data_IF_214920281796
#
_entry.id   IF_214920281796
#
_cell.length_a   1.000
_cell.length_b   1.000
_cell.length_c   1.000
_cell.angle_alpha   90.00
_cell.angle_beta   90.00
_cell.angle_gamma   90.00
#
_symmetry.space_group_name_H-M   'P 1'
#
loop_
_entity.id
_entity.type
_entity.pdbx_description
1 polymer ?
#
# COMPACT_ATOMS: atom_id res chain seq x y z
N UNK A 1 -49.61 -3.40 -3.33
CA UNK A 1 -50.51 -3.83 -2.63
C UNK A 1 -49.64 -4.81 -1.78
N UNK A 2 -49.79 -4.89 -0.73
CA UNK A 2 -49.64 -5.88 0.29
C UNK A 2 -48.44 -6.37 0.10
N UNK A 3 -47.34 -6.05 1.00
CA UNK A 3 -46.99 -6.66 2.61
C UNK A 3 -47.32 -8.50 3.16
N UNK A 4 -45.89 -8.74 3.30
CA UNK A 4 -46.00 -9.26 4.90
C UNK A 4 -44.90 -10.28 4.78
N UNK A 5 -44.02 -10.15 5.46
CA UNK A 5 -43.41 -10.10 7.55
C UNK A 5 -42.26 -10.71 7.52
N UNK A 6 -41.83 -10.04 8.50
CA UNK A 6 -40.46 -10.33 8.82
C UNK A 6 -40.95 -10.49 10.52
N UNK A 7 -40.48 -11.93 10.79
CA UNK A 7 -40.61 -12.12 12.09
C UNK A 7 -39.59 -12.79 12.44
N UNK A 8 -38.51 -13.74 13.48
CA UNK A 8 -38.54 -12.98 14.85
C UNK A 8 -37.18 -13.29 15.39
N UNK A 9 -36.51 -12.74 16.18
CA UNK A 9 -35.91 -13.28 17.85
C UNK A 9 -35.48 -12.21 18.40
N UNK A 10 -36.32 -11.76 19.46
CA UNK A 10 -36.36 -11.05 20.10
C UNK A 10 -36.41 -11.93 21.40
N UNK A 11 -35.44 -11.91 22.70
CA UNK A 11 -35.32 -12.12 24.19
C UNK A 11 -33.87 -12.04 25.17
N UNK A 12 -34.91 -11.16 25.87
CA UNK A 12 -33.83 -11.16 26.96
C UNK A 12 -32.81 -10.19 27.43
N UNK A 13 -33.49 -8.89 27.39
CA UNK A 13 -32.90 -8.15 29.02
C UNK A 13 -33.34 -8.51 30.18
N UNK A 14 -32.96 -8.84 31.01
CA UNK A 14 -33.32 -8.84 32.33
C UNK A 14 -32.14 -8.34 33.53
N UNK A 15 -32.42 -7.41 34.58
CA UNK A 15 -31.21 -6.82 35.45
C UNK A 15 -31.08 -7.92 36.66
N UNK A 16 -29.42 -7.83 37.10
CA UNK A 16 -29.57 -9.07 38.45
C UNK A 16 -29.15 -7.81 39.38
N UNK A 17 -29.84 -7.26 40.33
CA UNK A 17 -29.56 -6.87 41.33
C UNK A 17 -29.15 -7.55 42.52
N UNK A 18 -28.75 -8.27 42.94
CA UNK A 18 -28.63 -8.60 44.60
C UNK A 18 -27.66 -8.34 45.15
N UNK A 19 -28.00 -7.87 46.48
CA UNK A 19 -27.74 -6.90 47.59
C UNK A 19 -25.95 -7.48 48.26
N UNK A 20 -25.44 -6.45 48.45
CA UNK A 20 -24.38 -6.55 49.33
C UNK A 20 -24.06 -5.44 50.48
N UNK A 21 -24.17 -5.77 51.63
CA UNK A 21 -24.42 -5.13 52.86
C UNK A 21 -23.34 -3.90 52.74
N UNK A 22 -23.75 -2.91 54.24
CA UNK A 22 -22.85 -1.98 54.43
C UNK A 22 -21.73 -2.46 54.72
N UNK A 23 -20.39 -2.41 54.18
CA UNK A 23 -19.22 -1.55 54.90
C UNK A 23 -18.86 -0.89 54.36
N UNK A 24 -18.71 0.68 55.00
CA UNK A 24 -18.18 1.67 55.23
C UNK A 24 -16.66 1.54 55.24
N UNK A 25 -15.28 1.75 54.18
CA UNK A 25 -14.25 1.99 53.91
C UNK A 25 -13.67 3.28 53.45
N UNK A 26 -12.98 3.60 54.14
CA UNK A 26 -12.36 5.21 54.12
C UNK A 26 -11.87 5.58 52.95
N UNK A 27 -11.75 5.04 51.98
CA UNK A 27 -10.54 5.61 50.50
C UNK A 27 -11.12 6.51 49.11
N UNK A 28 -12.12 7.02 49.70
CA UNK A 28 -12.62 7.91 48.40
C UNK A 28 -11.70 9.27 48.65
N UNK A 29 -12.19 10.03 49.38
CA UNK A 29 -11.34 11.16 50.03
C UNK A 29 -9.69 10.96 50.18
N UNK A 30 -9.49 10.50 49.92
CA UNK A 30 -7.59 10.28 49.93
C UNK A 30 -7.46 10.21 48.70
N UNK A 31 -8.01 10.34 47.73
CA UNK A 31 -7.61 9.70 46.59
C UNK A 31 -8.47 11.23 45.78
N UNK A 32 -9.10 11.72 45.91
CA UNK A 32 -9.38 13.42 45.84
C UNK A 32 -8.42 14.41 46.46
N UNK A 33 -7.95 14.17 47.50
CA UNK A 33 -6.88 14.84 47.90
C UNK A 33 -5.61 14.65 47.55
N UNK A 34 -5.16 13.61 47.11
CA UNK A 34 -3.75 13.17 46.38
C UNK A 34 -3.89 14.01 44.74
N UNK A 35 -5.03 14.01 44.00
CA UNK A 35 -5.41 14.38 43.00
C UNK A 35 -5.13 15.75 43.05
N UNK A 36 -5.76 16.42 43.81
CA UNK A 36 -5.57 18.22 44.20
C UNK A 36 -4.17 18.36 44.56
N UNK A 37 -3.40 17.33 45.32
CA UNK A 37 -1.98 18.02 45.68
C UNK A 37 -0.93 17.48 44.92
N UNK A 38 -1.42 16.59 44.37
CA UNK A 38 -0.23 16.84 43.13
C UNK A 38 -0.32 18.12 41.70
N UNK A 39 -2.01 18.38 41.58
CA UNK A 39 -2.06 19.20 40.92
C UNK A 39 -1.58 21.10 41.11
N UNK A 40 -1.25 20.92 42.92
CA UNK A 40 -0.47 21.84 43.30
C UNK A 40 0.33 22.43 43.53
N UNK A 41 1.28 20.99 43.97
CA UNK A 41 2.80 20.84 44.46
C UNK A 41 3.75 20.87 42.81
N UNK A 42 2.92 21.35 41.36
CA UNK A 42 3.48 21.59 40.65
C UNK A 42 2.91 22.74 39.98
N UNK A 43 3.66 23.81 40.61
CA UNK A 43 3.09 24.69 40.88
C UNK A 43 4.24 25.97 41.14
N UNK A 44 5.03 26.29 39.66
CA UNK A 44 6.03 27.43 40.20
C UNK A 44 7.07 26.83 40.37
N UNK A 45 8.06 26.66 39.35
CA UNK A 45 9.30 27.09 38.83
C UNK A 45 9.88 26.17 37.47
N UNK A 46 9.18 27.02 36.33
CA UNK A 46 9.52 27.42 35.28
C UNK A 46 8.85 27.70 34.21
N UNK A 47 8.82 28.79 33.93
CA UNK A 47 8.20 30.10 32.89
C UNK A 47 7.12 29.28 32.14
N UNK A 48 5.78 30.15 32.19
CA UNK A 48 4.42 30.27 31.07
C UNK A 48 5.79 30.94 29.87
N UNK A 49 6.74 30.57 29.42
CA UNK A 49 6.76 30.70 28.02
C UNK A 49 6.04 29.68 27.29
N UNK A 50 5.02 30.01 26.54
CA UNK A 50 4.41 29.46 25.39
C UNK A 50 4.99 29.00 24.38
N UNK A 51 5.47 27.72 23.83
CA UNK A 51 6.12 27.30 22.94
C UNK A 51 6.53 28.11 22.15
N UNK A 52 7.33 28.16 21.46
CA UNK A 52 7.07 29.26 19.78
C UNK A 52 6.32 28.33 18.69
N UNK A 53 6.11 28.61 17.75
CA UNK A 53 5.63 27.68 16.70
C UNK A 53 6.62 26.85 16.03
N UNK A 54 6.70 26.18 16.01
CA UNK A 54 8.03 24.96 15.56
C UNK A 54 8.76 24.06 16.54
N UNK A 55 8.34 24.36 17.96
CA UNK A 55 9.01 23.89 19.09
C UNK A 55 8.25 22.61 19.38
N UNK A 56 9.16 21.74 20.04
CA UNK A 56 8.70 20.77 20.89
C UNK A 56 7.68 21.00 21.87
N UNK A 57 6.00 20.49 22.09
CA UNK A 57 5.40 21.05 22.87
C UNK A 57 5.49 20.18 23.94
N UNK A 58 5.40 21.09 25.48
CA UNK A 58 5.87 20.75 27.02
C UNK A 58 4.61 19.83 27.29
N UNK A 59 5.14 19.18 28.43
CA UNK A 59 4.37 17.73 28.87
C UNK A 59 2.88 18.65 28.95
N UNK A 60 2.93 19.49 29.58
CA UNK A 60 1.45 20.01 29.74
C UNK A 60 0.69 20.19 28.05
N UNK A 61 1.13 20.91 27.36
CA UNK A 61 0.65 20.85 25.83
C UNK A 61 -0.22 20.10 25.39
N UNK A 62 0.87 19.02 25.77
CA UNK A 62 0.80 17.35 25.00
C UNK A 62 -0.67 16.44 25.21
N UNK A 63 -0.98 17.46 26.70
CA UNK A 63 -2.34 16.40 27.09
C UNK A 63 -3.61 17.29 27.01
N UNK A 64 -3.51 18.65 26.79
CA UNK A 64 -4.50 19.95 26.59
C UNK A 64 -4.21 20.63 25.32
N UNK A 65 -3.56 20.27 24.38
CA UNK A 65 -3.76 20.53 23.23
C UNK A 65 -4.07 19.35 21.93
N UNK A 66 -4.87 19.59 21.12
CA UNK A 66 -5.77 19.14 20.03
C UNK A 66 -4.52 18.47 19.27
N UNK A 67 -4.44 17.51 19.13
CA UNK A 67 -3.52 17.08 17.58
C UNK A 67 -3.91 16.60 16.57
N UNK A 68 -3.52 17.89 15.42
CA UNK A 68 -4.23 18.19 13.97
C UNK A 68 -3.14 17.35 13.35
N UNK A 69 -3.56 17.19 11.93
CA UNK A 69 -2.22 16.68 10.56
C UNK A 69 -2.05 17.95 10.26
N UNK A 70 -0.72 17.96 9.52
CA UNK A 70 -0.69 18.95 8.38
C UNK A 70 -1.37 18.95 7.37
N UNK A 71 -1.08 20.19 6.47
CA UNK A 71 -1.12 19.64 5.18
C UNK A 71 -0.59 18.98 4.42
N UNK A 72 -0.37 17.96 3.19
CA UNK A 72 0.28 17.83 2.29
C UNK A 72 1.25 18.66 1.81
N UNK A 73 2.34 17.96 1.64
CA UNK A 73 3.42 19.02 1.17
C UNK A 73 2.96 18.91 -0.91
N UNK A 74 3.46 19.96 -1.29
CA UNK A 74 2.79 19.92 -3.40
C UNK A 74 3.58 18.79 -3.89
N UNK A 75 4.65 18.04 -3.17
CA UNK A 75 5.40 17.17 -3.81
C UNK A 75 4.24 15.54 -3.13
N UNK A 76 4.33 15.76 -2.04
CA UNK A 76 3.31 14.52 -2.03
C UNK A 76 2.14 13.92 -3.06
N UNK A 77 1.61 15.17 -3.02
CA UNK A 77 0.16 15.50 -4.04
C UNK A 77 0.42 14.75 -5.82
N UNK A 78 1.72 15.16 -6.03
CA UNK A 78 2.45 14.60 -7.23
C UNK A 78 3.02 12.94 -7.53
N UNK A 79 2.96 12.80 -5.93
CA UNK A 79 3.27 11.41 -6.00
C UNK A 79 2.27 11.01 -6.08
N UNK A 80 1.09 11.19 -5.82
CA UNK A 80 0.13 10.48 -5.19
C UNK A 80 -1.06 10.60 -7.04
N UNK A 81 -1.24 11.56 -7.46
CA UNK A 81 -0.98 11.64 -8.78
C UNK A 81 -0.14 10.57 -9.67
N UNK A 82 0.43 10.54 -9.58
CA UNK A 82 1.60 9.24 -10.79
C UNK A 82 0.53 7.92 -9.93
N UNK A 83 1.07 7.72 -8.95
CA UNK A 83 -0.05 6.31 -8.17
C UNK A 83 -1.59 6.20 -9.14
N UNK A 84 -1.58 7.35 -9.00
CA UNK A 84 -3.35 7.25 -9.41
C UNK A 84 -3.68 6.57 -10.98
N UNK A 85 -2.68 7.63 -11.99
CA UNK A 85 -2.17 7.08 -13.24
C UNK A 85 -2.44 5.52 -13.33
N UNK A 86 -1.10 5.31 -12.17
CA UNK A 86 -0.82 3.71 -12.40
C UNK A 86 -1.51 3.13 -12.40
N UNK A 87 -2.47 2.77 -11.37
CA UNK A 87 -4.05 2.28 -10.64
C UNK A 87 -4.74 2.19 -11.88
N UNK A 88 -5.65 3.74 -12.44
CA UNK A 88 -6.01 3.71 -13.40
C UNK A 88 -5.36 3.11 -15.23
N UNK A 89 -4.07 2.53 -15.00
CA UNK A 89 -4.05 1.92 -16.18
C UNK A 89 -3.52 0.99 -15.94
N UNK A 90 -3.46 -0.32 -14.87
CA UNK A 90 -3.63 -0.88 -14.02
C UNK A 90 -5.23 -1.95 -14.26
N UNK A 91 -5.73 -1.43 -13.36
CA UNK A 91 -6.78 -1.49 -13.57
C UNK A 91 -7.73 -1.58 -14.94
N UNK A 92 -7.76 -0.59 -15.41
CA UNK A 92 -7.75 0.00 -16.58
C UNK A 92 -8.25 -1.22 -18.19
N UNK A 93 -6.33 -1.74 -17.61
CA UNK A 93 -5.91 -2.82 -18.80
C UNK A 93 -6.37 -4.26 -18.31
N UNK A 94 -6.15 -4.22 -16.38
CA UNK A 94 -6.46 -5.65 -16.33
C UNK A 94 -7.94 -6.33 -16.57
N UNK A 95 -8.93 -5.45 -16.22
CA UNK A 95 -10.24 -5.36 -16.26
C UNK A 95 -10.38 -6.37 -18.34
N UNK A 96 -10.17 -5.66 -19.16
CA UNK A 96 -10.20 -6.05 -20.33
C UNK A 96 -9.60 -7.33 -20.77
N UNK A 97 -8.30 -7.93 -20.18
CA UNK A 97 -7.31 -9.32 -20.12
C UNK A 97 -8.45 -10.69 -20.30
N UNK A 98 -8.94 -10.60 -19.48
CA UNK A 98 -10.20 -11.84 -19.61
C UNK A 98 -10.82 -12.00 -21.02
N UNK A 99 -12.12 -10.79 -21.59
CA UNK A 99 -12.39 -11.28 -22.88
C UNK A 99 -11.45 -10.57 -24.21
N UNK A 100 -10.63 -10.32 -23.74
CA UNK A 100 -9.24 -10.13 -25.00
C UNK A 100 -8.93 -11.50 -25.44
N UNK A 101 -8.54 -12.19 -24.26
CA UNK A 101 -7.74 -13.81 -24.34
C UNK A 101 -8.79 -14.69 -24.58
N UNK A 102 -10.06 -14.71 -24.19
CA UNK A 102 -11.28 -16.08 -24.09
C UNK A 102 -11.81 -15.81 -25.72
N UNK A 103 -12.02 -14.69 -25.79
CA UNK A 103 -13.24 -14.61 -26.89
C UNK A 103 -12.43 -14.18 -28.43
N UNK A 104 -12.51 -14.84 -29.24
CA UNK A 104 -12.49 -15.20 -30.51
C UNK A 104 -12.13 -13.62 -31.23
N UNK A 105 -11.34 -13.32 -32.61
CA UNK A 105 -11.43 -11.86 -33.10
C UNK A 105 -12.40 -12.40 -34.01
N UNK A 106 -13.39 -13.27 -34.55
CA UNK A 106 -14.18 -13.46 -35.30
C UNK A 106 -15.64 -12.68 -34.91
N UNK A 107 -15.57 -12.03 -33.81
CA UNK A 107 -16.98 -11.84 -33.33
C UNK A 107 -17.98 -12.73 -32.79
N UNK A 108 -17.57 -13.93 -33.18
CA UNK A 108 -18.59 -15.36 -32.70
C UNK A 108 -19.15 -15.01 -31.60
N UNK A 109 -18.21 -14.61 -30.10
CA UNK A 109 -18.76 -14.81 -29.15
C UNK A 109 -19.01 -13.09 -28.59
N UNK A 110 -19.05 -12.73 -29.24
CA UNK A 110 -18.55 -10.90 -28.57
C UNK A 110 -17.40 -10.60 -29.66
N UNK A 111 -17.24 -9.38 -29.17
CA UNK A 111 -15.79 -8.59 -29.15
C UNK A 111 -14.41 -9.14 -28.41
N UNK A 112 -13.70 -10.02 -29.41
CA UNK A 112 -12.41 -10.98 -28.82
C UNK A 112 -11.28 -10.67 -29.69
N UNK A 113 -9.97 -11.03 -29.20
CA UNK A 113 -8.47 -11.13 -30.16
C UNK A 113 -8.12 -12.44 -30.43
N UNK A 114 -7.97 -12.92 -28.95
CA UNK A 114 -6.90 -14.37 -29.48
C UNK A 114 -7.66 -15.75 -29.04
N UNK A 115 -8.69 -15.87 -28.89
CA UNK A 115 -9.57 -17.12 -28.75
C UNK A 115 -9.17 -18.14 -28.16
N UNK A 116 -8.69 -18.17 -26.98
CA UNK A 116 -8.12 -18.74 -26.01
C UNK A 116 -8.87 -19.60 -25.18
N UNK A 117 -9.88 -18.91 -25.27
CA UNK A 117 -10.88 -19.83 -24.62
C UNK A 117 -10.84 -19.34 -23.06
N UNK A 118 -11.78 -19.77 -22.13
CA UNK A 118 -11.90 -19.38 -20.51
C UNK A 118 -10.74 -19.95 -20.02
N UNK A 119 -10.52 -20.84 -20.32
CA UNK A 119 -9.09 -21.89 -19.68
C UNK A 119 -7.76 -20.96 -19.63
N UNK A 120 -7.52 -20.69 -21.17
CA UNK A 120 -6.57 -20.05 -21.75
C UNK A 120 -6.45 -18.55 -21.30
N UNK A 121 -7.90 -17.64 -21.09
CA UNK A 121 -7.84 -16.30 -20.45
C UNK A 121 -7.50 -16.07 -18.87
N UNK A 122 -8.10 -17.28 -18.46
CA UNK A 122 -8.14 -17.16 -16.46
C UNK A 122 -6.19 -17.45 -16.33
N UNK A 123 -5.82 -18.79 -17.60
CA UNK A 123 -4.40 -18.80 -16.92
C UNK A 123 -3.88 -17.78 -17.32
N UNK A 124 -3.88 -17.22 -18.56
CA UNK A 124 -2.42 -16.20 -18.74
C UNK A 124 -3.25 -14.33 -17.62
N UNK A 125 -3.98 -14.32 -16.83
CA UNK A 125 -4.94 -13.43 -16.21
C UNK A 125 -4.35 -13.45 -14.66
N UNK A 126 -4.48 -14.84 -14.05
CA UNK A 126 -3.92 -15.06 -13.31
C UNK A 126 -1.85 -15.31 -13.08
N UNK A 127 -1.54 -15.47 -14.17
CA UNK A 127 -0.02 -15.38 -14.35
C UNK A 127 0.14 -13.56 -14.41
N UNK A 128 -0.23 -12.85 -15.12
CA UNK A 128 -0.13 -11.56 -14.71
C UNK A 128 0.08 -11.15 -13.66
N UNK A 129 -1.28 -11.58 -12.80
CA UNK A 129 -1.65 -10.90 -10.82
C UNK A 129 -0.38 -11.61 -10.27
N UNK A 130 -0.33 -13.01 -10.68
CA UNK A 130 0.98 -13.43 -10.00
C UNK A 130 2.40 -12.85 -10.20
N UNK A 131 2.77 -12.49 -11.26
CA UNK A 131 3.77 -11.74 -12.00
C UNK A 131 3.95 -10.63 -11.80
N UNK A 132 2.40 -9.65 -11.31
CA UNK A 132 2.64 -8.33 -10.87
C UNK A 132 3.08 -8.24 -9.66
N UNK A 133 3.11 -9.33 -8.39
CA UNK A 133 3.19 -9.64 -7.06
C UNK A 133 4.38 -10.10 -6.84
N UNK A 134 5.16 -10.57 -7.45
CA UNK A 134 6.48 -11.22 -7.61
C UNK A 134 7.31 -10.18 -7.90
N UNK A 135 7.42 -9.31 -8.87
CA UNK A 135 8.00 -8.65 -9.44
C UNK A 135 8.52 -7.51 -8.75
N UNK A 136 7.47 -7.03 -7.72
CA UNK A 136 7.79 -5.67 -6.60
C UNK A 136 9.20 -6.22 -5.95
N UNK A 137 9.29 -7.46 -5.40
CA UNK A 137 10.44 -8.00 -4.72
C UNK A 137 11.86 -7.81 -5.60
N UNK A 138 11.86 -7.92 -6.81
CA UNK A 138 13.01 -7.34 -7.43
C UNK A 138 13.28 -6.02 -7.56
N UNK A 139 11.95 -5.12 -7.40
CA UNK A 139 12.05 -3.42 -7.76
C UNK A 139 12.66 -3.02 -6.60
N UNK A 140 11.97 -3.41 -5.22
CA UNK A 140 12.50 -3.23 -4.35
C UNK A 140 13.85 -2.93 -4.00
N UNK A 141 14.86 -4.42 -4.63
CA UNK A 141 16.00 -4.56 -4.19
C UNK A 141 16.67 -3.66 -5.28
N UNK A 142 16.34 -3.05 -6.35
CA UNK A 142 17.01 -2.65 -7.84
C UNK A 142 16.65 -1.43 -6.92
N UNK A 143 16.07 -0.19 -6.50
CA UNK A 143 15.84 0.74 -5.86
C UNK A 143 16.35 0.90 -4.84
N UNK A 144 17.14 -0.22 -3.27
CA UNK A 144 17.26 0.15 -2.23
C UNK A 144 18.96 -0.35 -2.57
N UNK A 145 19.70 -1.31 -3.37
CA UNK A 145 20.97 -1.13 -3.68
C UNK A 145 21.24 -0.51 -4.55
N UNK A 146 20.97 -0.18 -5.63
CA UNK A 146 21.55 0.62 -6.61
C UNK A 146 21.23 1.48 -7.34
N UNK A 147 19.88 1.96 -7.16
CA UNK A 147 19.13 3.24 -8.13
C UNK A 147 18.90 4.26 -7.24
N UNK A 148 18.03 4.04 -6.06
CA UNK A 148 17.60 5.04 -5.21
C UNK A 148 16.21 4.89 -5.65
N UNK A 149 15.09 4.98 -4.75
CA UNK A 149 13.52 5.13 -5.12
C UNK A 149 13.15 5.34 -6.31
N UNK A 150 13.89 7.34 -6.42
CA UNK A 150 12.70 8.34 -7.30
C UNK A 150 13.59 7.57 -9.35
N UNK A 151 14.62 6.91 -9.08
CA UNK A 151 15.26 6.58 -10.22
C UNK A 151 15.50 5.43 -10.65
N UNK A 152 15.04 4.38 -9.57
CA UNK A 152 14.20 3.41 -9.64
C UNK A 152 12.88 3.54 -10.49
N UNK A 153 11.57 3.85 -9.45
CA UNK A 153 10.49 4.46 -10.66
C UNK A 153 10.64 4.59 -11.77
N UNK A 154 11.26 5.83 -12.12
CA UNK A 154 11.51 6.55 -13.72
C UNK A 154 11.58 5.47 -14.49
N UNK A 155 12.84 4.34 -14.04
CA UNK A 155 12.96 3.25 -15.27
C UNK A 155 12.17 2.45 -15.65
N UNK A 156 11.60 1.81 -14.07
CA UNK A 156 10.43 1.15 -14.58
C UNK A 156 8.90 1.44 -15.19
N UNK A 157 9.00 3.16 -15.04
CA UNK A 157 7.86 3.91 -15.88
C UNK A 157 8.35 3.96 -17.30
N UNK A 158 9.39 3.60 -17.80
CA UNK A 158 9.58 3.63 -19.25
C UNK A 158 9.32 2.02 -19.68
N UNK A 159 9.79 1.43 -18.84
CA UNK A 159 9.56 -0.51 -19.18
C UNK A 159 7.83 -0.38 -19.28
N UNK A 160 7.57 -0.18 -18.44
CA UNK A 160 5.87 -0.05 -18.41
C UNK A 160 5.16 0.28 -19.60
N UNK A 161 5.48 1.78 -19.99
CA UNK A 161 5.67 2.65 -21.27
C UNK A 161 5.89 1.47 -22.69
N UNK A 162 6.60 0.98 -22.62
CA UNK A 162 7.00 -0.18 -23.98
C UNK A 162 6.40 -1.33 -23.56
N UNK A 163 6.05 -2.13 -22.40
CA UNK A 163 5.11 -3.14 -22.37
C UNK A 163 3.09 -2.34 -22.82
N UNK A 164 3.06 -1.06 -22.06
CA UNK A 164 1.90 -1.04 -23.17
C UNK A 164 1.72 -0.58 -24.06
N UNK A 165 3.02 0.26 -25.09
CA UNK A 165 3.41 0.43 -26.32
C UNK A 165 3.03 -0.76 -27.02
N UNK A 166 3.36 -2.06 -26.65
CA UNK A 166 3.56 -3.11 -27.31
C UNK A 166 1.86 -3.97 -27.23
N UNK A 167 1.46 -3.76 -26.06
CA UNK A 167 0.21 -4.01 -25.93
C UNK A 167 -1.17 -3.25 -26.81
N UNK A 168 -0.83 -2.22 -27.11
CA UNK A 168 -1.48 -1.27 -27.91
C UNK A 168 -1.46 -1.66 -29.29
N UNK A 169 -0.20 -1.74 -30.29
CA UNK A 169 0.69 -1.68 -31.35
C UNK A 169 -0.15 -3.48 -32.12
N UNK A 170 -0.58 -4.45 -30.68
CA UNK A 170 -0.44 -5.71 -30.85
C UNK A 170 -1.99 -6.12 -31.13
N UNK A 171 -2.78 -4.67 -30.12
CA UNK A 171 -4.00 -5.02 -30.13
C UNK A 171 -4.90 -4.26 -31.41
N UNK A 172 -4.23 -3.61 -32.60
CA UNK A 172 -4.90 -3.40 -33.52
C UNK A 172 -4.99 -4.16 -34.64
N UNK A 173 -6.80 -4.10 -34.62
CA UNK A 173 -7.33 -5.18 -35.95
C UNK A 173 -6.41 -5.53 -37.21
N UNK A 174 -5.22 -4.78 -37.66
CA UNK A 174 -4.61 -4.87 -38.50
C UNK A 174 -3.35 -6.22 -38.48
N UNK A 175 -2.68 -5.72 -37.07
CA UNK A 175 -1.78 -6.16 -36.00
C UNK A 175 -2.56 -7.87 -36.27
N UNK A 176 -3.92 -7.98 -35.47
CA UNK A 176 -4.38 -9.03 -35.44
C UNK A 176 -4.69 -9.88 -35.99
N UNK A 177 -4.89 -9.42 -37.60
CA UNK A 177 -5.16 -10.03 -38.45
C UNK A 177 -4.13 -11.01 -38.95
N UNK A 178 -2.74 -10.32 -38.74
CA UNK A 178 -1.47 -10.66 -39.30
C UNK A 178 -1.11 -11.56 -38.12
N UNK A 179 -1.70 -12.00 -37.18
CA UNK A 179 -1.43 -13.26 -35.94
C UNK A 179 -0.22 -12.48 -34.90
N UNK A 180 -0.46 -11.06 -34.80
CA UNK A 180 0.72 -11.02 -33.73
C UNK A 180 0.12 -10.77 -32.11
N UNK A 181 -1.22 -11.08 -32.63
CA UNK A 181 -2.09 -10.69 -30.88
C UNK A 181 -1.57 -11.53 -29.64
N UNK A 182 -1.43 -12.78 -29.67
CA UNK A 182 -1.01 -14.14 -29.05
C UNK A 182 0.63 -13.17 -28.52
N UNK A 183 1.68 -13.30 -29.18
CA UNK A 183 2.82 -13.47 -28.81
C UNK A 183 2.92 -11.77 -28.39
N UNK A 184 2.63 -11.09 -29.04
CA UNK A 184 2.53 -9.45 -28.75
C UNK A 184 1.63 -9.66 -26.94
N UNK A 185 0.72 -9.77 -26.80
CA UNK A 185 0.01 -10.10 -25.40
C UNK A 185 0.96 -10.51 -24.26
N UNK A 186 1.67 -12.07 -24.42
CA UNK A 186 2.62 -12.31 -23.40
C UNK A 186 3.52 -11.46 -23.44
N UNK A 187 4.35 -11.00 -24.30
CA UNK A 187 5.39 -10.15 -24.02
C UNK A 187 5.28 -8.69 -23.62
N UNK A 188 3.93 -7.93 -23.77
CA UNK A 188 3.55 -7.33 -23.22
C UNK A 188 2.93 -7.03 -21.61
N UNK A 189 2.34 -8.37 -21.05
CA UNK A 189 2.19 -8.31 -19.75
C UNK A 189 3.31 -9.15 -19.21
N UNK A 190 4.15 -9.64 -19.60
CA UNK A 190 5.97 -9.97 -18.87
C UNK A 190 6.60 -8.71 -18.32
N UNK A 191 6.73 -7.44 -19.82
CA UNK A 191 7.08 -6.26 -19.47
C UNK A 191 6.51 -5.38 -18.76
N UNK A 192 5.07 -5.11 -18.76
CA UNK A 192 4.22 -4.08 -17.80
C UNK A 192 4.35 -4.60 -16.23
N UNK A 193 4.60 -6.07 -15.84
CA UNK A 193 4.94 -6.88 -15.33
C UNK A 193 5.99 -6.27 -14.12
N UNK A 194 7.15 -6.57 -15.01
CA UNK A 194 8.42 -5.69 -14.64
C UNK A 194 8.21 -4.35 -14.21
N UNK A 195 7.63 -3.76 -14.98
CA UNK A 195 7.17 -2.24 -14.53
C UNK A 195 6.56 -1.75 -13.64
N UNK A 196 5.73 -2.80 -13.34
CA UNK A 196 4.79 -2.35 -12.38
C UNK A 196 5.09 -2.53 -10.79
N UNK A 197 5.98 -4.35 -10.82
CA UNK A 197 6.69 -4.43 -9.31
C UNK A 197 7.52 -3.08 -9.21
N UNK A 198 8.41 -2.70 -10.33
CA UNK A 198 9.21 -1.65 -9.87
C UNK A 198 8.45 -0.30 -8.93
N UNK A 199 7.34 0.30 -9.73
CA UNK A 199 6.74 1.08 -9.06
C UNK A 199 6.22 0.97 -8.07
N UNK A 200 5.29 0.06 -7.92
CA UNK A 200 4.25 -0.31 -6.62
C UNK A 200 5.66 -0.54 -5.36
N UNK A 201 6.54 -0.94 -5.53
CA UNK A 201 7.13 -0.92 -4.45
C UNK A 201 8.02 -0.12 -4.29
N UNK A 202 8.28 0.77 -4.59
CA UNK A 202 8.74 2.22 -4.46
C UNK A 202 7.62 3.06 -4.43
N UNK A 203 7.03 3.75 -4.48
CA UNK A 203 5.90 4.93 -4.89
C UNK A 203 5.51 4.92 -3.26
N UNK A 204 4.32 4.20 -2.90
CA UNK A 204 4.61 4.19 -1.13
C UNK A 204 5.45 4.62 -0.48
N UNK A 205 6.51 3.96 -0.44
CA UNK A 205 7.71 4.87 0.23
C UNK A 205 8.43 6.17 -0.07
N UNK A 206 7.89 6.40 -1.14
CA UNK A 206 8.50 8.15 -1.83
C UNK A 206 7.18 8.90 -1.25
N UNK A 207 6.33 8.13 -1.13
CA UNK A 207 4.96 9.71 -1.03
C UNK A 207 5.35 10.23 0.71
N UNK A 208 5.47 8.98 1.51
CA UNK A 208 6.18 8.83 2.93
C UNK A 208 7.63 9.85 2.86
N UNK A 209 7.99 9.74 2.38
CA UNK A 209 8.99 10.36 2.05
C UNK A 209 9.37 11.65 1.72
N UNK A 210 8.32 12.31 1.35
CA UNK A 210 7.83 14.03 1.19
C UNK A 210 7.73 14.33 2.01
N UNK A 211 7.10 13.71 3.69
CA UNK A 211 7.33 14.68 4.47
C UNK A 211 8.59 14.35 5.53
N UNK A 212 8.51 15.09 5.94
CA UNK A 212 10.39 15.04 6.71
C UNK A 212 10.39 15.61 7.97
N UNK A 213 9.30 16.07 8.37
CA UNK A 213 9.27 16.24 9.90
C UNK A 213 8.89 15.05 10.68
N UNK A 214 9.79 15.19 11.83
CA UNK A 214 9.43 13.55 12.74
C UNK A 214 9.14 14.22 14.36
N UNK A 215 9.40 15.23 14.70
CA UNK A 215 9.25 15.83 15.98
C UNK A 215 7.65 16.50 16.16
N UNK A 216 7.31 16.27 17.14
CA UNK A 216 5.79 16.81 17.28
C UNK A 216 6.17 18.29 17.56
N UNK A 217 4.96 19.28 16.99
CA UNK A 217 5.10 20.35 17.11
C UNK A 217 4.01 21.62 17.91
N UNK A 218 4.11 22.44 17.99
CA UNK A 218 3.40 23.66 18.41
C UNK A 218 3.15 24.42 17.22
N UNK A 219 1.89 24.89 16.94
CA UNK A 219 1.08 25.43 15.65
C UNK A 219 0.12 26.60 16.34
N UNK A 220 0.32 27.87 15.93
CA UNK A 220 -1.01 28.54 16.06
C UNK A 220 -1.79 28.45 14.62
N UNK A 221 -2.91 28.16 14.56
CA UNK A 221 -4.10 28.27 13.75
C UNK A 221 -4.00 29.46 13.47
N UNK A 222 -4.80 30.00 11.80
CA UNK A 222 -4.97 30.84 11.76
C UNK A 222 -6.43 31.48 12.18
N UNK A 223 -7.06 30.74 13.00
CA UNK A 223 -8.19 31.17 14.19
C UNK A 223 -7.47 30.84 15.57
N UNK A 224 -6.03 31.36 15.76
CA UNK A 224 -5.68 31.68 17.00
C UNK A 224 -5.59 30.59 18.26
N UNK A 225 -6.14 29.51 17.79
CA UNK A 225 -6.06 27.89 18.26
C UNK A 225 -4.62 27.29 18.16
N UNK A 226 -3.95 27.48 19.34
CA UNK A 226 -2.80 26.87 19.76
C UNK A 226 -3.10 25.09 19.04
N UNK A 227 -2.58 24.16 18.62
CA UNK A 227 -2.64 22.83 18.37
C UNK A 227 -1.14 22.27 17.68
N UNK A 228 -1.12 21.16 18.29
CA UNK A 228 -0.17 19.86 18.24
C UNK A 228 0.06 19.55 16.56
N UNK A 229 0.83 19.66 15.88
CA UNK A 229 1.05 19.43 14.80
C UNK A 229 1.69 17.71 15.45
N UNK A 230 1.15 16.57 14.76
CA UNK A 230 1.66 15.05 14.84
C UNK A 230 1.90 14.88 13.46
N UNK A 231 3.16 14.34 13.99
CA UNK A 231 3.17 13.55 12.31
C UNK A 231 3.16 11.96 12.14
N UNK A 232 2.84 11.27 13.35
CA UNK A 232 1.94 10.26 12.95
C UNK A 232 0.78 10.37 12.42
N UNK A 233 -0.25 11.25 12.95
CA UNK A 233 -1.42 11.54 12.05
C UNK A 233 -1.76 11.93 10.69
N UNK A 234 -0.19 12.79 10.20
CA UNK A 234 0.18 13.79 9.24
C UNK A 234 0.41 12.11 7.87
N UNK A 235 1.00 11.47 8.40
CA UNK A 235 1.94 9.89 7.57
C UNK A 235 0.62 9.32 7.46
N UNK A 236 -0.61 8.99 8.57
CA UNK A 236 -1.77 8.34 8.45
C UNK A 236 -2.72 9.03 7.58
N UNK A 237 -2.94 10.25 7.20
CA UNK A 237 -3.85 11.44 6.38
C UNK A 237 -2.93 11.32 5.16
N UNK A 238 -1.61 11.13 4.99
CA UNK A 238 -0.79 11.20 3.59
C UNK A 238 -1.19 9.39 2.78
N UNK A 239 -1.12 8.53 3.54
CA UNK A 239 -1.59 7.19 3.55
C UNK A 239 -2.93 6.85 3.15
N UNK A 240 -3.71 7.86 3.65
CA UNK A 240 -5.61 8.09 3.64
C UNK A 240 -5.47 8.38 1.88
N UNK A 241 -5.19 9.82 1.90
CA UNK A 241 -5.28 10.25 0.18
C UNK A 241 -4.65 9.69 -0.70
N UNK A 242 -3.20 8.49 -0.53
CA UNK A 242 -2.64 7.63 -1.24
C UNK A 242 -3.94 6.51 -1.30
N UNK A 243 -4.27 6.13 -0.46
CA UNK A 243 -5.76 5.06 -1.05
C UNK A 243 -6.57 5.42 -1.87
N UNK A 244 -7.35 6.65 -1.30
CA UNK A 244 -8.09 7.48 -2.01
C UNK A 244 -7.68 7.35 -3.54
N UNK A 245 -6.83 7.83 -3.71
CA UNK A 245 -6.21 7.77 -5.14
C UNK A 245 -5.79 6.64 -5.65
N UNK A 246 -5.97 5.63 -5.14
CA UNK A 246 -5.56 3.71 -5.71
C UNK A 246 -7.44 3.85 -6.07
N UNK A 247 -8.14 3.88 -5.25
CA UNK A 247 -9.44 3.96 -5.25
C UNK A 247 -9.89 4.52 -6.79
N UNK A 248 -9.59 5.68 -6.49
CA UNK A 248 -9.96 6.78 -7.95
C UNK A 248 -9.39 5.91 -9.24
N UNK A 249 -8.14 5.50 -9.13
CA UNK A 249 -7.83 4.74 -10.40
C UNK A 249 -8.79 3.56 -10.77
N UNK A 250 -9.20 2.43 -10.09
CA UNK A 250 -9.88 1.67 -10.17
C UNK A 250 -11.22 1.76 -11.03
N UNK A 251 -11.31 3.47 -10.77
CA UNK A 251 -12.76 3.39 -12.12
C UNK A 251 -12.40 3.83 -12.97
N UNK A 252 -11.26 3.32 -13.57
CA UNK A 252 -10.87 3.25 -15.25
C UNK A 252 -12.36 1.88 -16.21
N UNK A 253 -12.33 1.28 -14.76
CA UNK A 253 -13.37 0.27 -15.31
C UNK A 253 -14.63 0.49 -15.62
N UNK A 254 -14.78 1.89 -15.05
CA UNK A 254 -16.05 2.69 -15.72
C UNK A 254 -16.33 2.79 -16.92
N UNK A 255 -14.52 3.74 -17.80
CA UNK A 255 -14.20 3.77 -19.12
C UNK A 255 -14.20 2.89 -20.12
N UNK A 256 -13.06 1.66 -19.32
CA UNK A 256 -12.59 0.62 -20.79
C UNK A 256 -13.21 -0.33 -21.59
N UNK A 257 -14.29 -0.51 -20.25
CA UNK A 257 -15.27 -1.38 -20.93
C UNK A 257 -16.13 -1.19 -22.04
N UNK A 258 -17.03 -0.09 -21.72
CA UNK A 258 -17.42 1.44 -22.83
C UNK A 258 -16.96 1.54 -23.86
N UNK A 259 -15.42 1.66 -24.07
CA UNK A 259 -14.45 2.05 -25.22
C UNK A 259 -14.07 0.31 -26.18
N UNK A 260 -13.79 -0.44 -25.17
CA UNK A 260 -13.90 -1.74 -25.78
C UNK A 260 -15.28 -1.96 -26.43
N UNK A 261 -16.52 -1.99 -26.28
CA UNK A 261 -17.57 -2.24 -26.55
C UNK A 261 -17.82 -1.48 -27.35
N UNK A 262 -17.47 -0.14 -27.31
CA UNK A 262 -18.20 0.79 -28.61
C UNK A 262 -17.27 0.81 -29.98
N UNK A 263 -16.26 0.83 -29.87
CA UNK A 263 -14.81 1.06 -30.62
C UNK A 263 -14.03 0.34 -30.86
N UNK A 264 -13.35 -0.93 -29.71
CA UNK A 264 -12.54 -1.65 -29.86
C UNK A 264 -11.42 -1.94 -28.07
N UNK A 265 -10.78 -2.91 -28.42
CA UNK A 265 -9.82 -3.25 -27.73
C UNK A 265 -8.51 -1.83 -27.53
N UNK A 266 -7.91 -1.61 -28.54
CA UNK A 266 -6.79 -0.79 -28.97
C UNK A 266 -7.46 0.48 -28.44
N UNK A 267 -8.24 0.83 -28.40
CA UNK A 267 -8.29 2.21 -27.81
C UNK A 267 -8.79 2.77 -26.25
N UNK A 268 -9.22 1.73 -25.48
CA UNK A 268 -9.17 1.24 -24.51
C UNK A 268 -7.52 1.46 -23.84
N UNK A 269 -6.79 0.39 -24.55
CA UNK A 269 -5.07 0.57 -24.19
C UNK A 269 -4.42 1.94 -24.90
N UNK A 270 -4.69 2.80 -25.22
CA UNK A 270 -4.76 3.84 -26.03
C UNK A 270 -5.04 4.85 -24.80
N UNK A 271 -6.16 4.66 -24.16
CA UNK A 271 -6.42 6.09 -23.11
C UNK A 271 -5.55 5.56 -21.75
N UNK A 272 -5.66 4.04 -21.88
CA UNK A 272 -4.38 3.68 -20.57
C UNK A 272 -3.05 3.90 -21.06
N UNK A 273 -2.50 3.95 -22.10
CA UNK A 273 -1.09 4.34 -22.47
C UNK A 273 -0.90 6.14 -21.95
N UNK A 274 -1.92 7.18 -22.47
CA UNK A 274 -2.11 8.22 -23.03
C UNK A 274 -2.05 8.81 -20.73
N UNK A 275 -3.27 7.84 -20.34
CA UNK A 275 -3.28 8.40 -18.79
C UNK A 275 -1.63 8.02 -18.16
N UNK A 276 -1.24 6.84 -18.04
CA UNK A 276 0.47 6.58 -17.57
C UNK A 276 1.52 7.41 -18.45
N UNK A 277 1.19 7.58 -19.49
CA UNK A 277 2.66 8.76 -20.04
C UNK A 277 1.76 10.22 -19.37
N UNK A 278 0.99 10.98 -18.69
CA UNK A 278 0.85 12.03 -17.87
C UNK A 278 1.48 11.73 -16.89
N UNK A 279 0.64 10.19 -16.29
CA UNK A 279 1.51 10.13 -15.00
C UNK A 279 3.37 10.33 -14.92
N UNK A 280 3.75 9.35 -15.86
CA UNK A 280 5.26 9.31 -16.05
C UNK A 280 5.31 11.00 -16.08
N UNK A 281 5.17 11.96 -16.81
CA UNK A 281 5.13 13.12 -17.14
C UNK A 281 5.05 14.06 -15.74
N UNK A 282 3.85 14.01 -14.92
CA UNK A 282 4.01 14.78 -13.75
C UNK A 282 5.44 14.11 -12.74
N UNK A 283 5.59 13.04 -12.94
CA UNK A 283 6.93 12.11 -12.06
C UNK A 283 7.97 12.97 -12.86
N UNK A 284 8.13 13.18 -13.91
CA UNK A 284 9.08 14.12 -14.64
C UNK A 284 9.61 15.23 -14.37
N UNK A 285 8.51 15.68 -14.21
CA UNK A 285 8.66 17.75 -14.30
C UNK A 285 8.16 17.84 -12.16
N UNK A 286 8.14 17.11 -11.67
CA UNK A 286 8.13 16.81 -10.92
C UNK A 286 9.08 16.60 -10.09
N UNK A 287 10.20 16.09 -10.23
CA UNK A 287 11.42 15.92 -9.74
C UNK A 287 12.06 16.87 -9.07
N UNK A 288 12.29 18.03 -9.79
CA UNK A 288 12.86 19.17 -8.69
C UNK A 288 11.97 19.51 -7.06
N UNK A 289 10.86 18.91 -7.11
CA UNK A 289 10.08 19.20 -5.91
C UNK A 289 10.02 18.25 -4.66
N UNK A 290 10.64 16.62 -5.31
CA UNK A 290 10.67 15.97 -4.48
C UNK A 290 11.97 15.22 -3.86
N UNK A 291 11.60 15.12 -2.52
CA UNK A 291 12.60 14.63 -1.32
C UNK A 291 13.17 13.29 -2.03
N UNK A 292 14.36 13.32 -2.54
CA UNK A 292 15.44 11.71 -3.23
C UNK A 292 16.31 11.68 -2.01
N UNK A 293 15.74 10.68 -1.04
CA UNK A 293 16.96 9.64 -0.69
C UNK A 293 17.78 9.23 -1.37
N UNK A 294 19.07 9.19 -1.26
CA UNK A 294 20.07 8.02 -1.02
C UNK A 294 19.96 6.79 -1.30
N UNK A 295 20.10 5.56 -1.61
CA UNK A 295 20.25 4.17 -1.84
C UNK A 295 20.83 4.11 -0.58
N UNK A 296 19.53 2.80 0.41
CA UNK A 296 20.34 2.21 1.86
C UNK A 296 21.61 1.28 1.64
N UNK A 297 21.57 0.61 1.03
CA UNK A 297 22.47 -0.36 0.65
C UNK A 297 21.61 -1.98 0.88
N UNK A 298 22.56 -2.81 1.32
CA UNK A 298 22.19 -4.15 1.43
C UNK A 298 20.98 -4.75 2.59
N UNK A 299 20.29 -3.89 2.91
CA UNK A 299 19.22 -4.42 4.07
C UNK A 299 18.47 -5.65 3.48
N UNK A 300 17.68 -5.27 2.39
CA UNK A 300 16.88 -6.55 1.86
C UNK A 300 17.81 -8.20 2.00
N UNK A 301 19.16 -7.83 1.00
CA UNK A 301 19.46 -9.24 0.73
C UNK A 301 20.69 -9.60 1.94
N UNK A 302 20.54 -8.81 3.32
CA UNK A 302 21.27 -8.85 4.72
C UNK A 302 20.07 -9.76 5.34
N UNK A 303 18.81 -9.86 4.82
CA UNK A 303 17.26 -9.73 6.07
C UNK A 303 17.53 -11.33 5.44
N UNK A 304 18.02 -11.51 3.47
CA UNK A 304 17.63 -12.86 3.37
C UNK A 304 18.86 -13.92 3.76
N UNK A 305 19.91 -13.34 3.86
CA UNK A 305 20.92 -13.70 4.34
C UNK A 305 20.62 -14.28 5.75
N UNK A 306 20.45 -13.48 6.96
CA UNK A 306 20.22 -13.48 8.03
C UNK A 306 19.10 -14.41 8.30
N UNK A 307 18.07 -14.58 7.89
CA UNK A 307 17.05 -15.61 7.46
C UNK A 307 17.16 -17.05 7.15
N UNK A 308 18.18 -16.98 6.07
CA UNK A 308 18.86 -18.51 6.03
C UNK A 308 19.71 -18.81 6.67
N UNK A 309 20.33 -18.17 7.75
CA UNK A 309 21.36 -18.09 8.85
C UNK A 309 20.25 -19.13 9.92
N UNK A 310 18.99 -18.41 10.39
CA UNK A 310 18.37 -18.67 11.31
C UNK A 310 17.51 -20.00 10.91
N UNK A 311 17.26 -20.45 9.74
CA UNK A 311 16.77 -21.74 8.95
C UNK A 311 17.54 -22.54 9.13
N UNK A 312 19.17 -22.67 8.75
CA UNK A 312 20.27 -23.58 8.66
C UNK A 312 20.78 -24.02 10.18
N UNK A 313 20.33 -22.91 11.14
CA UNK A 313 21.21 -23.23 12.60
C UNK A 313 19.64 -23.38 13.35
N UNK A 314 18.54 -23.55 12.76
CA UNK A 314 17.40 -23.94 13.26
C UNK A 314 16.71 -22.67 14.91
N UNK A 315 17.53 -21.71 14.93
CA UNK A 315 17.80 -20.97 15.80
C UNK A 315 17.79 -19.44 15.46
N UNK A 316 17.00 -18.65 15.60
CA UNK A 316 16.53 -16.84 15.35
C UNK A 316 17.42 -16.20 16.03
N UNK A 317 18.21 -16.16 16.61
CA UNK A 317 19.43 -15.72 17.60
C UNK A 317 20.87 -15.85 16.77
N UNK A 318 20.72 -16.78 15.92
CA UNK A 318 22.39 -17.54 15.17
C UNK A 318 22.74 -16.64 14.49
N UNK A 319 21.86 -15.26 13.67
CA UNK A 319 22.46 -14.82 12.59
C UNK A 319 22.85 -13.10 14.08
N UNK A 320 22.96 -13.08 15.24
CA UNK A 320 23.30 -12.31 15.76
C UNK A 320 24.67 -11.92 15.86
N UNK A 321 25.46 -11.09 16.41
CA UNK A 321 27.11 -10.98 16.58
C UNK A 321 27.12 -11.28 17.97
N UNK A 322 26.35 -11.25 19.10
CA UNK A 322 26.17 -11.29 20.19
C UNK A 322 26.08 -12.43 20.49
N UNK A 323 25.23 -13.21 20.25
CA UNK A 323 25.43 -15.30 19.96
C UNK A 323 26.05 -16.07 19.39
N UNK A 324 26.86 -14.98 18.53
CA UNK A 324 28.17 -15.67 17.92
C UNK A 324 29.31 -15.83 19.17
N UNK A 325 29.32 -14.46 19.66
CA UNK A 325 30.68 -14.25 20.26
C UNK A 325 30.56 -15.47 21.47
N UNK A 326 29.28 -15.12 21.92
CA UNK A 326 28.64 -16.19 23.57
C UNK A 326 28.99 -17.74 23.41
N UNK A 327 28.47 -18.30 22.33
CA UNK A 327 28.69 -19.55 21.83
C UNK A 327 29.95 -20.00 21.00
N UNK A 328 30.95 -19.22 21.39
CA UNK A 328 31.96 -19.57 20.27
C UNK A 328 32.44 -19.66 19.12
N UNK A 329 30.97 -18.85 18.36
CA UNK A 329 30.93 -19.10 16.80
C UNK A 329 31.74 -18.04 15.83
N UNK A 330 32.96 -18.36 15.17
CA UNK A 330 33.77 -17.41 14.50
C UNK A 330 33.23 -16.43 13.36
N UNK A 331 32.02 -16.36 13.06
CA UNK A 331 31.17 -15.87 12.06
C UNK A 331 30.98 -14.38 12.47
N UNK A 332 31.55 -13.42 11.87
CA UNK A 332 30.91 -11.94 12.05
C UNK A 332 30.24 -11.26 11.24
N UNK A 333 28.95 -11.09 11.35
CA UNK A 333 28.13 -10.76 10.02
C UNK A 333 28.25 -9.13 9.94
N UNK A 334 27.66 -8.43 8.56
CA UNK A 334 27.87 -7.07 8.65
C UNK A 334 26.73 -6.22 9.09
N UNK A 335 25.87 -7.01 9.76
CA UNK A 335 24.76 -6.24 10.51
C UNK A 335 24.65 -6.28 12.07
N UNK A 336 23.90 -5.34 12.76
CA UNK A 336 24.16 -5.21 14.29
C UNK A 336 22.56 -6.32 14.53
N UNK A 337 22.79 -6.45 15.94
CA UNK A 337 22.28 -7.19 16.59
C UNK A 337 20.41 -6.86 16.76
N UNK A 338 20.29 -5.55 16.74
CA UNK A 338 19.03 -4.65 16.35
C UNK A 338 18.75 -5.38 15.16
N UNK A 339 19.14 -4.99 14.18
CA UNK A 339 18.33 -5.41 12.92
C UNK A 339 18.09 -6.83 12.95
N UNK A 340 18.84 -7.88 13.19
CA UNK A 340 18.49 -9.66 13.89
C UNK A 340 16.67 -9.43 14.35
N UNK A 341 16.50 -8.78 15.56
CA UNK A 341 15.71 -8.17 16.27
C UNK A 341 14.56 -7.43 15.15
N UNK A 342 14.82 -6.77 14.14
CA UNK A 342 13.92 -6.70 13.53
C UNK A 342 13.06 -7.36 12.68
N UNK A 343 14.42 -7.95 11.88
CA UNK A 343 13.98 -9.71 11.30
C UNK A 343 12.90 -10.27 11.65
N UNK A 344 13.41 -10.42 13.22
CA UNK A 344 12.71 -11.59 14.11
C UNK A 344 11.53 -10.63 13.96
N UNK A 345 11.08 -9.82 14.71
CA UNK A 345 9.54 -8.90 14.64
C UNK A 345 9.02 -9.24 13.31
N UNK A 346 9.73 -8.72 12.52
CA UNK A 346 8.75 -8.79 11.18
C UNK A 346 8.56 -10.02 10.46
N UNK A 347 9.78 -11.20 10.78
CA UNK A 347 8.81 -12.65 10.57
C UNK A 347 7.58 -13.28 11.54
N UNK A 348 7.63 -12.43 12.95
CA UNK A 348 6.29 -12.83 13.95
C UNK A 348 5.20 -12.10 13.24
N UNK A 349 5.25 -11.21 12.40
CA UNK A 349 4.10 -10.38 12.21
C UNK A 349 3.90 -11.17 10.70
N UNK A 350 5.00 -11.57 9.87
CA UNK A 350 4.42 -12.41 8.55
C UNK A 350 3.51 -13.39 9.12
N UNK A 351 3.70 -14.08 10.20
CA UNK A 351 2.76 -15.34 10.10
C UNK A 351 1.14 -15.06 10.27
N UNK A 352 0.91 -13.61 10.38
CA UNK A 352 -0.48 -13.30 10.20
C UNK A 352 -0.88 -13.79 8.57
N UNK A 353 -0.35 -13.72 8.10
CA UNK A 353 -0.31 -13.83 6.54
C UNK A 353 -0.23 -14.75 6.04
N UNK A 354 0.13 -16.23 6.95
CA UNK A 354 -0.11 -17.81 6.26
C UNK A 354 -1.68 -17.83 6.33
N UNK A 355 -2.65 -17.07 7.14
CA UNK A 355 -4.09 -17.10 6.73
C UNK A 355 -4.61 -16.77 5.82
N UNK A 356 -4.14 -15.92 4.61
CA UNK A 356 -4.49 -15.12 3.39
C UNK A 356 -4.44 -16.05 2.31
N UNK A 357 -4.15 -16.87 2.35
CA UNK A 357 -4.38 -18.06 0.90
C UNK A 357 -5.50 -18.76 1.37
N UNK A 358 -6.13 -19.10 2.72
CA UNK A 358 -7.71 -18.96 3.02
C UNK A 358 -8.56 -18.13 2.73
N UNK A 359 -8.58 -17.27 3.16
CA UNK A 359 -9.19 -15.89 2.63
C UNK A 359 -9.09 -15.83 1.17
N UNK A 360 -7.86 -15.90 0.12
CA UNK A 360 -8.26 -15.55 -1.25
C UNK A 360 -8.99 -17.00 -1.80
N UNK A 361 -8.16 -18.27 -1.33
CA UNK A 361 -8.87 -19.08 -1.86
C UNK A 361 -10.64 -19.20 -1.59
N UNK A 362 -11.38 -18.53 -0.62
CA UNK A 362 -12.80 -18.38 -0.19
C UNK A 362 -13.07 -17.30 -1.22
N UNK A 363 -12.29 -16.28 -1.39
CA UNK A 363 -12.13 -15.14 -2.23
C UNK A 363 -12.63 -15.18 -3.71
N UNK A 364 -11.34 -16.28 -4.55
CA UNK A 364 -11.69 -16.41 -5.86
C UNK A 364 -12.36 -17.37 -5.87
N UNK A 365 -13.48 -18.38 -4.96
CA UNK A 365 -14.78 -19.27 -5.62
C UNK A 365 -15.70 -18.14 -5.19
N UNK A 366 -15.84 -16.92 -4.91
CA UNK A 366 -16.78 -15.96 -4.52
C UNK A 366 -16.40 -15.19 -5.92
N UNK A 367 -15.49 -14.74 -6.25
CA UNK A 367 -15.60 -13.54 -7.73
C UNK A 367 -15.67 -14.69 -8.93
N UNK A 368 -15.33 -15.87 -9.33
CA UNK A 368 -14.98 -16.87 -10.16
C UNK A 368 -15.81 -17.79 -9.97
N UNK A 369 -16.63 -19.00 -9.58
CA UNK A 369 -17.42 -20.14 -9.64
C UNK A 369 -19.21 -19.41 -9.42
N UNK A 370 -19.19 -18.42 -8.55
CA UNK A 370 -20.43 -18.43 -8.76
C UNK A 370 -21.12 -17.05 -9.81
N UNK A 371 -19.94 -16.40 -9.83
CA UNK A 371 -20.58 -15.57 -11.30
C UNK A 371 -20.78 -16.66 -12.26
N UNK A 372 -19.62 -17.24 -12.51
CA UNK A 372 -19.96 -18.59 -13.78
C UNK A 372 -21.23 -19.53 -13.98
N UNK A 373 -21.46 -19.60 -12.16
CA UNK A 373 -22.99 -20.73 -12.22
C UNK A 373 -24.21 -19.68 -12.61
N UNK A 374 -24.10 -18.73 -12.23
CA UNK A 374 -25.40 -17.61 -12.65
C UNK A 374 -25.62 -17.02 -13.96
N UNK A 375 -24.72 -17.07 -14.85
CA UNK A 375 -25.19 -17.07 -15.86
C UNK A 375 -24.82 -18.26 -17.00
#
# INVERSE_FOLDING_TARGET
MAEQKIEGVSALEQPVASNLDEKKDSSADDVSKGHEVVLNSVSLDKENILTPDGEEPTALEKVTLQHVPENLPFSAWLVAAVELAERFTYYGMNGLFQNYIQRPFDGSLGRGALGLGRQGGTGLVTFFQFWCYVTPIFGAIVADQYLGKYMAIFWFCMVYILGLLILLLTSIPAALAHGAGLGGFVVSIIIIGIGTGGIKSNVAPLIADQYTRKKLAVKTTKKGERVIIDPALTIQRIYMVFYACINIGSLSLLATPYMERDVGFWSAFLLTLCVFLVGTAILILGRKFYVVRPPKGSIITDAFKAIWVMIRNRNMDAPKNSFQREHGGGRTFPWNDHFVDEVKRALVACQVFAFYPIYWVVYGQFSGNFVAQGT
#
